data_IF_547557017012
#
_entry.id   IF_547557017012
#
_cell.length_a   1.000
_cell.length_b   1.000
_cell.length_c   1.000
_cell.angle_alpha   90.00
_cell.angle_beta   90.00
_cell.angle_gamma   90.00
#
_symmetry.space_group_name_H-M   'P 1'
#
loop_
_entity.id
_entity.type
_entity.pdbx_description
1 polymer ?
#
# COMPACT_ATOMS: atom_id res chain seq x y z
N UNK A 1 0.98 -42.66 4.31
CA UNK A 1 2.20 -41.39 4.93
C UNK A 1 1.46 -39.86 4.69
N UNK A 2 1.30 -39.44 6.11
CA UNK A 2 0.81 -38.21 6.13
C UNK A 2 1.22 -36.69 5.69
N UNK A 3 0.67 -36.29 4.24
CA UNK A 3 0.92 -34.84 4.37
C UNK A 3 0.99 -34.08 5.52
N UNK A 4 2.25 -33.95 5.96
CA UNK A 4 1.94 -32.49 6.61
C UNK A 4 1.77 -31.42 6.46
N UNK A 5 0.01 -31.24 6.40
CA UNK A 5 -0.54 -30.04 6.41
C UNK A 5 0.72 -28.56 6.99
N UNK A 6 0.88 -27.88 5.95
CA UNK A 6 1.94 -26.63 6.36
C UNK A 6 1.23 -25.94 6.94
N UNK A 7 1.49 -25.47 8.31
CA UNK A 7 0.26 -24.77 9.35
C UNK A 7 1.00 -23.12 8.85
N UNK A 8 0.31 -22.24 9.68
CA UNK A 8 0.94 -20.82 9.40
C UNK A 8 0.26 -20.32 10.99
N UNK A 9 1.07 -19.87 11.90
CA UNK A 9 1.02 -19.37 13.05
C UNK A 9 0.12 -17.81 12.67
N UNK A 10 -0.22 -17.63 13.49
CA UNK A 10 -1.05 -16.10 13.48
C UNK A 10 0.03 -15.25 14.13
N UNK A 11 -0.05 -14.06 14.06
CA UNK A 11 0.87 -12.80 14.06
C UNK A 11 0.47 -12.37 15.11
N UNK A 12 -1.19 -12.45 15.41
CA UNK A 12 -1.76 -11.56 16.47
C UNK A 12 -2.04 -12.16 17.68
N UNK A 13 -2.48 -14.06 17.74
CA UNK A 13 -2.96 -14.69 18.37
C UNK A 13 -2.20 -15.97 18.66
N UNK A 14 -1.42 -16.43 17.18
CA UNK A 14 -0.60 -17.76 17.77
C UNK A 14 -0.96 -19.26 17.55
N UNK A 15 -2.32 -18.68 16.96
CA UNK A 15 -3.21 -20.17 16.33
C UNK A 15 -2.89 -20.46 15.12
N UNK A 16 -2.14 -21.46 15.01
CA UNK A 16 -2.03 -22.44 14.14
C UNK A 16 -3.45 -22.72 13.02
N UNK A 17 -2.87 -22.03 11.54
CA UNK A 17 -3.57 -21.88 10.82
C UNK A 17 -3.66 -22.70 9.50
N UNK A 18 -3.97 -23.89 9.12
CA UNK A 18 -3.89 -25.03 7.98
C UNK A 18 -3.66 -23.79 6.62
N UNK A 19 -2.42 -23.67 5.72
CA UNK A 19 -2.17 -22.57 4.90
C UNK A 19 -3.26 -22.21 3.72
N UNK A 20 -3.78 -23.70 3.31
CA UNK A 20 -4.96 -23.54 2.64
C UNK A 20 -6.09 -22.60 3.19
N UNK A 21 -6.77 -23.02 4.25
CA UNK A 21 -7.52 -21.88 4.81
C UNK A 21 -6.89 -21.17 5.10
N UNK A 22 -5.92 -20.28 5.27
CA UNK A 22 -5.11 -19.01 5.63
C UNK A 22 -5.12 -18.70 3.84
N UNK A 23 -4.92 -19.19 3.00
CA UNK A 23 -5.04 -18.38 1.46
C UNK A 23 -6.47 -18.40 1.03
N UNK A 24 -7.30 -18.76 1.46
CA UNK A 24 -8.59 -19.22 0.90
C UNK A 24 -9.39 -17.90 2.13
N UNK A 25 -8.87 -17.54 2.99
CA UNK A 25 -9.51 -16.47 3.60
C UNK A 25 -8.92 -15.47 3.58
N UNK A 26 -8.24 -14.98 2.08
CA UNK A 26 -7.09 -13.95 2.04
C UNK A 26 -5.62 -13.13 2.59
N UNK A 27 -5.92 -14.33 3.47
CA UNK A 27 -4.85 -14.43 4.53
C UNK A 27 -5.08 -13.31 5.56
N UNK A 28 -6.27 -13.83 6.18
CA UNK A 28 -6.98 -12.79 7.41
C UNK A 28 -6.69 -13.96 8.31
N UNK A 29 -7.09 -13.97 9.59
CA UNK A 29 -6.90 -14.59 10.63
C UNK A 29 -8.61 -15.23 10.86
N UNK A 30 -8.67 -16.34 10.64
CA UNK A 30 -9.97 -16.88 11.20
C UNK A 30 -10.96 -16.79 12.73
N UNK A 31 -9.41 -16.94 13.12
CA UNK A 31 -10.05 -16.69 14.95
C UNK A 31 -9.32 -15.18 15.32
N UNK A 32 -8.99 -14.27 15.15
CA UNK A 32 -8.90 -13.03 15.63
C UNK A 32 -9.59 -11.82 14.50
N UNK A 33 -9.54 -12.17 13.13
CA UNK A 33 -9.30 -11.18 12.06
C UNK A 33 -8.21 -10.64 11.97
N UNK A 34 -7.21 -10.75 12.46
CA UNK A 34 -5.95 -10.17 11.46
C UNK A 34 -5.18 -10.32 10.69
N UNK A 35 -5.63 -9.12 9.73
CA UNK A 35 -5.06 -8.65 8.53
C UNK A 35 -3.68 -8.78 8.41
N UNK A 36 -2.58 -10.40 7.60
CA UNK A 36 -1.43 -10.66 7.60
C UNK A 36 -1.11 -9.87 6.04
N UNK A 37 0.10 -9.86 5.94
CA UNK A 37 0.47 -8.89 4.86
C UNK A 37 -0.03 -9.74 3.20
N UNK A 38 -0.08 -9.31 2.41
CA UNK A 38 -0.98 -9.25 1.39
C UNK A 38 0.31 -8.81 0.65
N UNK A 39 0.86 -10.05 -0.91
CA UNK A 39 1.84 -9.22 -1.79
C UNK A 39 1.53 -7.66 -2.75
N UNK A 40 1.82 -7.58 -3.52
CA UNK A 40 1.38 -6.46 -4.68
C UNK A 40 0.06 -7.06 -5.65
N UNK A 41 0.83 -8.83 -5.91
CA UNK A 41 0.51 -9.14 -7.17
C UNK A 41 -0.39 -9.79 -6.70
N UNK A 42 -0.91 -10.16 -5.43
CA UNK A 42 -2.11 -10.97 -4.42
C UNK A 42 -3.03 -10.23 -4.55
N UNK A 43 -2.58 -8.53 -3.94
CA UNK A 43 -4.02 -7.99 -4.14
C UNK A 43 -4.46 -7.47 -5.30
N UNK A 44 -3.38 -7.24 -6.08
CA UNK A 44 -3.82 -6.82 -7.48
C UNK A 44 -5.01 -7.94 -8.37
N UNK A 45 -4.98 -8.90 -7.77
CA UNK A 45 -5.99 -10.04 -8.05
C UNK A 45 -6.97 -10.08 -7.50
N UNK A 46 -6.85 -9.37 -6.10
CA UNK A 46 -8.06 -9.46 -5.26
C UNK A 46 -8.55 -8.04 -5.91
N UNK A 47 -8.57 -7.13 -6.13
CA UNK A 47 -8.88 -5.54 -5.97
C UNK A 47 -9.83 -5.80 -8.01
N UNK A 48 -8.78 -5.88 -8.83
CA UNK A 48 -9.23 -5.67 -10.12
C UNK A 48 -10.16 -6.91 -11.08
N UNK A 49 -10.82 -7.02 -12.06
CA UNK A 49 -10.79 -7.40 -12.55
C UNK A 49 -9.93 -8.27 -13.64
N UNK A 50 -9.82 -9.62 -13.50
CA UNK A 50 -9.28 -10.82 -14.06
C UNK A 50 -9.11 -10.18 -15.59
N UNK A 51 -7.57 -10.59 -15.78
CA UNK A 51 -7.04 -9.80 -16.86
C UNK A 51 -7.15 -9.08 -17.78
N UNK A 52 -7.68 -7.63 -16.91
CA UNK A 52 -7.74 -6.06 -17.41
C UNK A 52 -6.37 -5.69 -16.73
N UNK A 53 -5.54 -5.96 -16.08
CA UNK A 53 -4.44 -4.93 -16.02
C UNK A 53 -3.16 -4.79 -16.82
N UNK A 54 -2.81 -3.83 -16.93
CA UNK A 54 -1.95 -3.43 -17.91
C UNK A 54 -0.60 -2.62 -17.02
N UNK A 55 0.38 -3.46 -16.81
CA UNK A 55 1.40 -2.71 -16.22
C UNK A 55 1.95 -1.71 -16.90
N UNK A 56 2.13 -0.39 -16.07
CA UNK A 56 2.91 0.84 -17.06
C UNK A 56 4.41 0.66 -15.79
N UNK A 57 5.31 1.19 -16.36
CA UNK A 57 6.72 1.79 -15.67
C UNK A 57 7.68 0.47 -15.37
N UNK A 58 7.13 -0.72 -15.55
CA UNK A 58 7.59 -1.75 -15.27
C UNK A 58 9.14 -2.15 -15.08
N UNK A 59 9.85 -1.05 -15.96
CA UNK A 59 10.89 -1.31 -16.63
C UNK A 59 12.00 -0.38 -15.05
N UNK A 60 11.77 0.36 -14.25
CA UNK A 60 11.70 1.17 -13.36
C UNK A 60 12.27 0.45 -12.18
N UNK A 61 13.11 0.38 -11.51
CA UNK A 61 14.06 0.05 -10.48
C UNK A 61 14.97 1.05 -10.06
N UNK A 62 14.94 1.16 -8.60
CA UNK A 62 15.97 1.43 -7.43
C UNK A 62 17.45 1.05 -8.07
N UNK A 63 17.83 2.79 -7.73
CA UNK A 63 19.69 2.37 -7.77
C UNK A 63 20.14 2.90 -6.67
N UNK A 64 21.58 2.60 -6.50
CA UNK A 64 22.29 3.12 -5.44
C UNK A 64 22.88 4.34 -5.77
N UNK A 65 22.63 5.72 -6.15
CA UNK A 65 23.14 6.72 -6.27
C UNK A 65 23.71 7.23 -5.08
N UNK A 66 23.47 7.28 -4.02
CA UNK A 66 24.34 7.16 -3.12
C UNK A 66 25.97 6.63 -2.54
N UNK A 67 26.07 5.37 -2.78
CA UNK A 67 27.10 3.96 -2.61
C UNK A 67 26.93 4.17 -0.80
N UNK A 68 25.17 3.90 -0.74
CA UNK A 68 25.02 2.99 1.15
C UNK A 68 25.29 1.58 1.19
N UNK A 69 26.05 1.79 2.10
CA UNK A 69 26.29 0.03 2.03
C UNK A 69 25.67 -0.74 2.57
N UNK A 70 25.36 -2.08 1.86
CA UNK A 70 24.95 -2.88 1.69
C UNK A 70 23.17 -2.60 0.66
N UNK A 71 22.91 -1.63 0.62
CA UNK A 71 22.09 -1.28 -0.19
C UNK A 71 21.86 -2.09 -1.49
N UNK A 72 23.07 -2.40 -2.76
CA UNK A 72 23.15 -2.73 -3.56
C UNK A 72 22.69 -4.43 -3.66
N UNK A 73 22.69 -5.00 -2.63
CA UNK A 73 23.00 -6.53 -1.85
C UNK A 73 21.46 -6.59 -1.20
N UNK A 74 20.53 -5.44 -0.92
CA UNK A 74 19.70 -5.96 -0.11
C UNK A 74 18.39 -5.34 -1.50
N UNK A 75 18.69 -4.56 -2.52
CA UNK A 75 18.01 -4.63 -4.17
C UNK A 75 18.16 -5.99 -4.81
N UNK A 76 18.69 -6.41 -4.63
CA UNK A 76 19.07 -7.74 -5.57
C UNK A 76 18.24 -8.95 -4.91
N UNK A 77 18.35 -8.95 -3.67
CA UNK A 77 17.93 -9.96 -2.95
C UNK A 77 15.90 -9.63 -2.37
N UNK A 78 15.74 -8.79 -2.93
CA UNK A 78 14.13 -8.07 -2.19
C UNK A 78 13.48 -8.20 -3.83
N UNK A 79 14.52 -7.73 -5.28
CA UNK A 79 14.02 -8.64 -6.64
C UNK A 79 13.62 -9.97 -6.65
N UNK A 80 14.83 -10.93 -6.41
CA UNK A 80 15.03 -12.22 -5.95
C UNK A 80 14.02 -13.11 -5.57
N UNK A 81 13.55 -12.25 -4.08
CA UNK A 81 12.21 -12.52 -3.21
C UNK A 81 10.69 -11.84 -3.74
N UNK A 82 10.36 -10.81 -4.61
CA UNK A 82 9.31 -10.61 -4.63
C UNK A 82 8.68 -10.97 -6.29
N UNK A 83 9.95 -10.93 -7.14
CA UNK A 83 9.87 -10.38 -8.37
C UNK A 83 9.24 -9.42 -9.34
N UNK A 84 9.44 -8.31 -7.82
CA UNK A 84 9.37 -6.69 -8.27
C UNK A 84 10.55 -6.11 -8.51
N UNK A 85 10.78 -5.31 -9.51
CA UNK A 85 11.81 -4.13 -9.48
C UNK A 85 11.61 -3.23 -8.70
N UNK A 86 10.81 -2.63 -8.19
CA UNK A 86 10.73 -1.56 -6.74
C UNK A 86 9.44 -2.02 -6.07
N UNK A 87 9.30 -1.47 -4.93
CA UNK A 87 8.65 -1.53 -4.00
C UNK A 87 7.05 -1.45 -4.54
N UNK A 88 6.52 -0.98 -5.95
CA UNK A 88 5.22 -0.56 -5.99
C UNK A 88 4.79 -1.30 -7.84
N UNK A 89 3.43 -1.96 -7.65
CA UNK A 89 3.35 -2.37 -9.29
C UNK A 89 2.28 -0.52 -9.58
N UNK A 90 2.31 -0.52 -10.64
CA UNK A 90 1.07 0.47 -11.56
C UNK A 90 0.92 0.37 -12.95
N UNK A 91 -0.65 0.68 -13.39
CA UNK A 91 -1.06 0.37 -14.56
C UNK A 91 -2.40 1.26 -14.42
N UNK A 92 -3.07 0.70 -15.36
CA UNK A 92 -4.38 0.69 -15.32
C UNK A 92 -5.46 -0.63 -15.81
N UNK A 93 -6.04 -0.94 -14.93
CA UNK A 93 -7.42 -2.19 -14.95
C UNK A 93 -8.80 -1.56 -14.72
N UNK A 94 -9.57 -2.83 -15.08
CA UNK A 94 -10.53 -2.44 -14.50
C UNK A 94 -11.22 -3.26 -13.00
N UNK A 95 -11.94 -2.08 -12.49
CA UNK A 95 -12.53 -2.73 -11.06
C UNK A 95 -13.88 -2.55 -11.51
N UNK A 96 -14.69 -3.57 -11.16
CA UNK A 96 -16.34 -3.86 -11.57
C UNK A 96 -16.64 -3.15 -12.73
N UNK A 97 -15.49 -3.28 -13.79
CA UNK A 97 -15.64 -2.59 -14.83
C UNK A 97 -15.59 -1.36 -15.46
N UNK A 98 -14.93 -1.08 -14.69
CA UNK A 98 -14.82 0.41 -14.48
C UNK A 98 -13.08 0.87 -14.81
N UNK A 99 -12.85 1.17 -16.12
CA UNK A 99 -11.27 1.35 -16.34
C UNK A 99 -11.04 2.33 -15.26
N UNK A 100 -9.80 1.98 -14.15
CA UNK A 100 -9.24 2.72 -13.42
C UNK A 100 -7.75 2.83 -13.11
N UNK A 101 -6.66 4.11 -13.14
CA UNK A 101 -5.62 4.06 -12.76
C UNK A 101 -5.36 3.34 -11.18
N UNK A 102 -4.66 2.31 -11.38
CA UNK A 102 -3.79 1.89 -10.12
C UNK A 102 -2.67 2.00 -9.90
N UNK A 103 -2.21 2.17 -8.53
CA UNK A 103 -0.65 2.00 -8.04
C UNK A 103 -0.99 1.21 -6.80
N UNK A 104 -0.06 0.02 -6.49
CA UNK A 104 0.01 -0.88 -5.26
C UNK A 104 1.01 -1.33 -4.66
N UNK A 105 1.25 -0.50 -3.40
CA UNK A 105 2.20 -0.76 -2.80
C UNK A 105 2.52 -2.43 -2.25
N UNK A 106 4.30 -2.54 -2.45
CA UNK A 106 4.81 -3.78 -1.50
C UNK A 106 5.72 -4.05 -0.63
N UNK A 107 5.16 -4.34 0.66
CA UNK A 107 6.09 -3.95 1.75
C UNK A 107 7.27 -5.13 1.85
N UNK A 108 7.04 -6.20 1.18
CA UNK A 108 7.87 -7.03 0.63
C UNK A 108 9.28 -6.64 -0.03
N UNK A 109 9.28 -5.69 -0.35
CA UNK A 109 10.54 -5.04 -1.27
C UNK A 109 11.26 -4.08 -0.05
N UNK A 110 11.75 -4.08 0.31
CA UNK A 110 12.45 -2.79 1.22
C UNK A 110 11.57 -2.92 1.82
N UNK A 111 10.74 -3.39 2.74
CA UNK A 111 9.81 -2.43 3.79
C UNK A 111 8.88 -2.26 3.25
N UNK A 112 8.26 -1.66 2.43
CA UNK A 112 7.73 -0.51 1.10
C UNK A 112 7.77 0.52 1.29
N UNK A 113 9.65 0.98 1.79
CA UNK A 113 9.92 2.46 2.02
C UNK A 113 9.64 2.89 0.61
N UNK A 114 9.12 4.41 0.41
CA UNK A 114 9.42 5.34 -0.27
C UNK A 114 10.56 5.99 -0.53
N UNK A 115 11.00 5.53 -1.95
CA UNK A 115 12.35 5.71 -2.82
C UNK A 115 12.10 6.84 -3.84
N UNK A 116 12.74 6.92 -4.74
CA UNK A 116 12.86 7.65 -5.83
C UNK A 116 11.86 7.09 -7.02
N UNK A 117 11.69 5.75 -7.04
CA UNK A 117 11.19 4.90 -8.05
C UNK A 117 9.17 5.20 -7.33
N UNK A 118 9.04 5.03 -6.26
CA UNK A 118 8.00 4.66 -6.07
C UNK A 118 7.21 6.37 -5.86
N UNK A 119 7.77 7.30 -5.77
CA UNK A 119 7.72 8.47 -5.84
C UNK A 119 7.58 9.16 -7.54
N UNK A 120 8.12 8.53 -8.41
CA UNK A 120 8.30 8.32 -10.09
C UNK A 120 6.49 7.84 -10.40
N UNK A 121 7.06 6.56 -9.98
CA UNK A 121 5.23 5.91 -10.08
C UNK A 121 4.12 6.33 -10.02
N UNK A 122 4.36 6.55 -8.51
CA UNK A 122 2.93 7.40 -8.31
C UNK A 122 2.49 8.44 -8.52
N UNK A 123 3.98 9.22 -9.31
CA UNK A 123 3.39 10.50 -9.96
C UNK A 123 3.17 10.33 -11.30
N UNK A 124 3.62 9.63 -11.63
CA UNK A 124 2.71 9.57 -13.67
C UNK A 124 1.40 8.16 -13.58
N UNK A 125 1.63 7.79 -12.76
CA UNK A 125 -0.01 6.95 -12.27
C UNK A 125 -1.23 8.16 -12.72
N UNK A 126 -0.89 8.92 -11.52
CA UNK A 126 -1.37 10.12 -11.22
C UNK A 126 -1.59 10.81 -12.61
N UNK A 127 -0.38 11.24 -13.29
CA UNK A 127 -0.32 11.95 -14.26
C UNK A 127 -1.54 11.54 -15.62
N UNK A 128 -0.98 10.29 -15.63
CA UNK A 128 -1.66 9.20 -16.97
C UNK A 128 -3.39 8.69 -16.50
N UNK A 129 -3.43 9.08 -15.20
CA UNK A 129 -5.00 8.86 -15.02
C UNK A 129 -5.69 10.49 -15.25
N UNK A 130 -4.78 11.27 -14.71
CA UNK A 130 -5.35 12.59 -15.15
C UNK A 130 -5.60 12.61 -16.76
N UNK A 131 -4.90 12.32 -17.41
CA UNK A 131 -4.66 12.43 -19.03
C UNK A 131 -5.90 12.14 -19.65
N UNK A 132 -6.14 10.97 -19.02
CA UNK A 132 -7.23 9.74 -19.29
C UNK A 132 -8.22 10.23 -18.80
N UNK A 133 -8.85 10.75 -18.08
CA UNK A 133 -9.30 11.04 -17.11
C UNK A 133 -10.52 9.81 -16.30
N UNK A 134 -9.68 8.83 -15.96
CA UNK A 134 -10.09 7.72 -15.11
C UNK A 134 -9.79 8.13 -13.65
N UNK A 135 -10.77 7.55 -12.80
CA UNK A 135 -10.28 7.46 -11.15
C UNK A 135 -9.36 6.90 -11.03
N UNK A 136 -8.84 7.27 -10.27
CA UNK A 136 -7.23 6.77 -9.51
C UNK A 136 -7.32 5.84 -7.75
N UNK A 137 -6.95 4.72 -8.02
CA UNK A 137 -7.08 3.96 -6.75
C UNK A 137 -5.45 3.81 -6.31
N UNK A 138 -4.85 4.32 -5.14
CA UNK A 138 -4.14 3.79 -4.78
C UNK A 138 -3.33 3.12 -3.43
N UNK A 139 -3.29 2.06 -3.53
CA UNK A 139 -3.50 0.89 -2.32
C UNK A 139 -1.55 1.20 -1.74
N UNK A 140 -1.67 1.48 -0.24
CA UNK A 140 -0.36 2.05 0.52
C UNK A 140 -0.21 1.48 1.56
N UNK A 141 1.32 0.75 1.32
CA UNK A 141 1.56 0.29 2.11
C UNK A 141 3.33 1.05 2.20
N UNK A 142 3.50 1.30 3.65
CA UNK A 142 5.07 1.91 3.82
C UNK A 142 5.62 1.67 4.95
N UNK A 143 6.96 1.22 4.98
CA UNK A 143 7.84 1.41 6.02
C UNK A 143 8.39 2.98 6.37
N UNK A 144 8.00 3.85 5.70
CA UNK A 144 8.16 5.23 5.62
C UNK A 144 9.07 5.83 4.38
N UNK A 145 10.10 6.51 4.89
CA UNK A 145 11.02 7.27 3.30
C UNK A 145 11.97 6.30 3.34
N UNK A 146 12.62 5.86 2.44
CA UNK A 146 13.80 4.98 2.61
C UNK A 146 14.90 5.53 2.32
N UNK A 147 15.95 5.33 3.72
CA UNK A 147 17.42 5.82 4.33
C UNK A 147 17.93 5.82 3.46
N UNK A 148 18.82 4.96 2.45
CA UNK A 148 19.57 4.64 1.62
C UNK A 148 19.06 5.47 0.24
N UNK A 149 18.06 6.16 0.00
CA UNK A 149 18.28 7.04 -0.96
C UNK A 149 18.79 8.67 -0.40
N UNK A 150 18.85 9.15 1.04
CA UNK A 150 18.43 10.25 1.93
C UNK A 150 17.76 11.09 1.21
N UNK A 151 17.86 12.22 1.07
CA UNK A 151 17.30 13.02 -0.01
C UNK A 151 16.58 13.49 -0.74
N UNK A 152 16.71 12.26 -1.88
CA UNK A 152 16.30 11.47 -2.92
C UNK A 152 14.71 11.65 -2.35
N UNK A 153 15.00 10.29 -1.37
CA UNK A 153 13.40 9.83 -0.84
C UNK A 153 12.35 10.82 -0.12
N UNK A 154 13.30 12.02 0.47
CA UNK A 154 12.46 12.93 0.75
C UNK A 154 11.66 14.19 0.25
N UNK A 155 12.52 14.18 -0.89
CA UNK A 155 11.92 14.92 -2.39
C UNK A 155 10.62 14.31 -2.97
N UNK A 156 10.33 13.07 -3.05
CA UNK A 156 9.08 12.38 -3.26
C UNK A 156 7.91 12.65 -2.85
N UNK A 157 7.67 13.37 -1.42
CA UNK A 157 6.98 13.98 -0.47
C UNK A 157 6.21 14.59 -1.33
N UNK A 158 7.10 15.74 -1.80
CA UNK A 158 6.91 17.03 -2.23
C UNK A 158 6.32 16.70 -3.93
N UNK A 159 6.91 16.11 -4.33
CA UNK A 159 6.63 15.59 -5.71
C UNK A 159 5.45 15.06 -5.68
N UNK A 160 5.05 13.87 -4.90
CA UNK A 160 3.59 13.24 -5.12
C UNK A 160 2.84 14.08 -4.86
N UNK A 161 2.88 15.13 -3.64
CA UNK A 161 1.65 16.01 -3.33
C UNK A 161 1.30 17.10 -4.38
N UNK A 162 2.34 17.34 -5.12
CA UNK A 162 1.93 18.44 -6.15
C UNK A 162 1.18 17.82 -7.30
N UNK A 163 1.80 16.52 -8.03
CA UNK A 163 0.85 15.46 -8.59
C UNK A 163 -0.25 15.65 -8.16
N UNK A 164 -0.97 15.22 -6.80
CA UNK A 164 -2.39 15.11 -6.11
C UNK A 164 -2.97 16.57 -5.99
N UNK A 165 -1.84 17.64 -5.89
CA UNK A 165 -2.53 18.62 -6.08
C UNK A 165 -3.22 19.50 -7.13
N UNK A 166 -2.28 19.03 -8.50
CA UNK A 166 -3.25 18.96 -10.13
C UNK A 166 -4.33 18.17 -9.96
N UNK A 167 -3.90 16.84 -9.77
CA UNK A 167 -5.40 16.23 -9.73
C UNK A 167 -6.61 16.61 -8.98
N UNK A 168 -6.25 16.96 -7.61
CA UNK A 168 -7.13 17.96 -7.07
C UNK A 168 -8.47 18.59 -7.80
N UNK A 169 -7.39 19.62 -8.58
CA UNK A 169 -7.45 20.64 -9.41
C UNK A 169 -9.03 20.36 -10.97
N UNK A 170 -8.47 19.07 -10.79
CA UNK A 170 -8.71 18.61 -12.35
C UNK A 170 -10.56 18.12 -11.94
N UNK A 171 -10.26 17.75 -10.66
CA UNK A 171 -11.92 17.34 -10.21
C UNK A 171 -11.94 15.69 -10.48
N UNK A 172 -10.98 15.40 -10.80
CA UNK A 172 -10.72 13.52 -10.51
C UNK A 172 -10.98 12.81 -9.70
N UNK A 173 -11.76 11.70 -9.46
CA UNK A 173 -11.61 11.17 -8.19
C UNK A 173 -10.87 10.66 -7.97
N UNK A 174 -9.70 10.26 -6.32
CA UNK A 174 -8.92 9.85 -5.91
C UNK A 174 -9.05 9.20 -4.83
N UNK A 175 -9.10 7.45 -4.60
CA UNK A 175 -9.61 7.04 -3.38
C UNK A 175 -8.03 6.44 -3.42
N UNK A 176 -7.72 6.92 -1.91
CA UNK A 176 -6.80 6.04 -1.03
C UNK A 176 -6.88 4.86 -0.30
N UNK A 177 -6.44 3.50 -0.69
CA UNK A 177 -6.75 2.63 0.04
C UNK A 177 -5.53 2.65 1.28
N UNK A 178 -5.76 2.28 2.35
CA UNK A 178 -4.26 2.28 3.72
C UNK A 178 -4.28 0.84 4.23
N UNK A 179 -3.10 0.71 3.73
CA UNK A 179 -2.45 -1.21 4.74
C UNK A 179 -1.78 -0.81 5.38
N UNK A 180 -1.49 -1.88 6.36
CA UNK A 180 -0.67 -2.53 7.58
C UNK A 180 1.17 -3.00 6.96
N UNK A 181 1.93 -2.39 7.34
CA UNK A 181 2.04 -0.98 8.46
C UNK A 181 2.04 -0.03 7.15
N UNK A 182 1.41 1.61 7.09
CA UNK A 182 1.69 3.14 6.26
C UNK A 182 2.40 3.77 7.38
N UNK A 183 3.51 4.14 6.94
CA UNK A 183 4.11 4.78 8.18
C UNK A 183 5.18 6.52 7.01
N UNK A 184 5.36 7.18 8.18
CA UNK A 184 6.39 8.16 7.15
C UNK A 184 5.57 9.31 6.86
N UNK A 185 6.82 9.46 5.15
CA UNK A 185 6.53 10.25 4.43
C UNK A 185 5.42 9.94 3.19
N UNK A 186 4.83 8.60 3.28
CA UNK A 186 3.90 7.98 2.48
C UNK A 186 2.22 8.33 2.89
N UNK A 187 2.35 8.49 4.38
CA UNK A 187 1.26 8.94 4.97
C UNK A 187 1.29 10.45 4.89
N UNK A 188 2.24 11.16 5.09
CA UNK A 188 1.90 13.04 4.93
C UNK A 188 2.11 13.42 3.55
N UNK A 189 1.67 12.47 2.51
CA UNK A 189 1.79 12.78 1.44
C UNK A 189 0.64 12.17 0.35
N UNK A 190 1.39 11.41 -0.78
CA UNK A 190 -0.14 10.64 -1.49
C UNK A 190 -1.23 9.95 -0.63
N UNK A 191 -0.43 9.50 0.20
CA UNK A 191 -1.62 8.57 1.37
C UNK A 191 -3.28 8.82 1.75
N UNK A 192 -2.59 10.71 2.26
CA UNK A 192 -3.59 11.17 3.03
C UNK A 192 -4.33 12.28 2.06
N UNK A 193 -3.87 12.51 0.93
CA UNK A 193 -4.83 13.42 -0.49
C UNK A 193 -5.44 12.84 -1.17
N UNK A 194 -5.62 11.84 -0.83
CA UNK A 194 -7.37 11.10 -1.32
C UNK A 194 -8.56 11.62 -1.35
N UNK A 195 -9.78 11.72 -2.20
CA UNK A 195 -11.00 12.64 -1.78
C UNK A 195 -11.72 11.66 -0.72
N UNK A 196 -11.49 10.07 -0.70
CA UNK A 196 -11.95 9.27 0.36
C UNK A 196 -11.05 8.43 0.52
N UNK A 197 -10.72 8.24 1.80
CA UNK A 197 -9.25 7.57 2.52
C UNK A 197 -9.75 6.68 3.45
N UNK A 198 -9.94 4.97 2.31
CA UNK A 198 -10.32 3.65 3.18
C UNK A 198 -9.09 2.95 4.12
N UNK A 199 -9.53 2.10 4.97
CA UNK A 199 -8.10 1.40 5.56
C UNK A 199 -8.60 0.20 5.97
N UNK A 200 -7.43 -1.00 5.98
CA UNK A 200 -8.06 -2.39 6.11
C UNK A 200 -7.80 -2.52 8.08
N UNK A 201 -8.93 -3.14 8.28
CA UNK A 201 -8.88 -3.65 10.20
C UNK A 201 -7.62 -3.47 10.78
N UNK A 202 -7.19 -2.80 12.03
CA UNK A 202 -6.48 -2.91 12.59
C UNK A 202 -4.68 -2.13 11.95
N UNK A 203 -5.05 -1.92 10.90
CA UNK A 203 -3.70 -1.00 9.91
C UNK A 203 -3.19 0.08 10.69
N UNK A 204 -1.84 0.13 10.85
CA UNK A 204 -1.04 0.65 11.25
C UNK A 204 -0.56 1.80 10.77
N UNK A 205 -1.49 3.36 10.85
CA UNK A 205 -0.78 4.45 9.87
C UNK A 205 -0.52 5.12 10.94
N UNK A 206 0.51 5.57 10.24
CA UNK A 206 1.10 7.66 11.14
C UNK A 206 2.35 8.31 10.24
N UNK A 207 2.58 9.16 11.43
CA UNK A 207 3.69 10.03 10.73
C UNK A 207 5.30 8.85 11.53
N UNK A 208 5.00 8.91 12.56
CA UNK A 208 6.19 8.24 12.65
C UNK A 208 5.79 6.42 13.09
N UNK A 209 7.31 6.12 12.69
CA UNK A 209 7.02 4.79 12.84
C UNK A 209 7.11 3.90 14.16
N UNK A 210 6.91 2.52 14.41
CA UNK A 210 7.54 1.94 15.94
C UNK A 210 8.43 2.48 16.22
N UNK A 211 9.71 2.43 15.73
CA UNK A 211 10.95 2.68 16.51
C UNK A 211 10.86 4.22 17.01
N UNK A 212 10.51 5.29 16.26
CA UNK A 212 10.32 6.44 16.69
C UNK A 212 9.90 6.56 17.71
N UNK A 213 8.57 6.00 17.82
CA UNK A 213 7.80 6.00 19.06
C UNK A 213 7.79 5.54 19.93
N UNK A 214 8.94 4.37 19.88
CA UNK A 214 9.16 3.53 21.34
C UNK A 214 10.12 4.48 21.72
N UNK A 215 11.08 5.51 21.16
CA UNK A 215 11.99 6.14 21.28
C UNK A 215 11.60 7.22 22.77
N UNK A 216 10.08 8.01 22.42
CA UNK A 216 9.28 8.93 23.58
C UNK A 216 9.55 8.00 24.78
N UNK A 217 9.21 6.64 25.05
CA UNK A 217 9.37 6.65 26.62
C UNK A 217 7.89 6.97 26.86
N UNK A 218 7.16 7.39 26.43
CA UNK A 218 5.70 7.49 26.98
C UNK A 218 4.48 6.85 27.10
N UNK A 219 3.76 6.02 27.99
CA UNK A 219 2.50 5.34 27.82
C UNK A 219 1.58 6.06 26.33
N UNK A 220 1.54 5.11 25.52
CA UNK A 220 0.34 5.70 23.81
C UNK A 220 -0.82 5.03 24.77
N UNK A 221 -1.81 5.23 23.88
CA UNK A 221 -3.32 5.01 23.83
C UNK A 221 -3.09 3.64 23.17
N UNK A 222 -4.23 2.31 23.69
CA UNK A 222 -3.85 1.14 22.84
C UNK A 222 -3.51 0.81 21.69
N UNK A 223 -4.27 1.61 21.10
CA UNK A 223 -5.07 2.37 19.71
C UNK A 223 -4.50 2.99 18.59
N UNK A 224 -3.67 3.74 19.58
CA UNK A 224 -2.43 4.69 18.79
C UNK A 224 -1.93 4.05 17.71
N UNK A 225 -2.24 5.44 16.55
CA UNK A 225 -2.02 5.33 15.09
C UNK A 225 -2.48 3.93 14.59
N UNK A 226 -3.99 3.21 15.06
CA UNK A 226 -4.42 2.10 14.47
C UNK A 226 -5.04 2.92 13.60
N UNK A 227 -5.92 2.33 12.41
CA UNK A 227 -7.01 2.58 11.81
C UNK A 227 -8.55 3.26 12.67
N UNK A 228 -8.79 2.14 13.49
CA UNK A 228 -9.86 2.51 14.90
C UNK A 228 -9.84 3.75 15.15
N UNK A 229 -8.39 4.54 16.12
CA UNK A 229 -8.29 5.83 16.12
C UNK A 229 -8.22 6.95 15.43
N UNK A 230 -8.09 6.55 13.70
CA UNK A 230 -7.92 7.24 12.92
C UNK A 230 -9.34 7.79 12.17
N UNK A 231 -9.91 7.03 12.01
CA UNK A 231 -11.59 6.91 11.86
C UNK A 231 -12.25 8.06 12.74
N UNK A 232 -11.80 7.86 13.94
CA UNK A 232 -12.78 8.50 15.53
C UNK A 232 -11.99 10.22 15.23
N UNK A 233 -11.00 10.18 14.94
CA UNK A 233 -10.00 11.57 14.24
C UNK A 233 -10.63 11.74 13.23
N UNK A 234 -11.23 11.46 12.81
CA UNK A 234 -11.22 12.06 11.00
C UNK A 234 -10.05 12.09 9.99
N UNK A 235 -9.11 11.40 10.32
CA UNK A 235 -8.12 10.62 9.18
C UNK A 235 -8.50 9.87 8.16
N UNK A 236 -9.18 8.90 8.29
CA UNK A 236 -9.61 7.96 7.45
C UNK A 236 -11.42 8.15 7.40
N UNK A 237 -12.21 7.49 6.28
CA UNK A 237 -13.47 8.00 6.00
C UNK A 237 -13.97 6.61 6.10
N UNK A 238 -13.51 5.46 6.04
CA UNK A 238 -14.22 4.05 6.60
C UNK A 238 -12.84 2.72 6.88
N UNK A 239 -13.46 1.88 7.90
CA UNK A 239 -12.70 1.08 7.95
C UNK A 239 -12.99 -0.39 7.26
N UNK A 240 -12.40 -1.33 6.44
CA UNK A 240 -13.16 -1.99 5.30
C UNK A 240 -12.74 -3.01 5.27
N UNK A 241 -13.47 -4.04 5.65
CA UNK A 241 -12.45 -6.15 5.90
C UNK A 241 -11.99 -6.19 3.93
N UNK A 242 -10.94 -6.61 3.76
CA UNK A 242 -10.02 -7.14 2.52
C UNK A 242 -11.40 -8.09 1.89
N UNK A 243 -12.25 -8.84 2.55
CA UNK A 243 -13.11 -9.19 1.58
C UNK A 243 -14.35 -7.91 0.87
N UNK A 244 -13.82 -7.31 1.01
CA UNK A 244 -15.51 -6.53 1.34
C UNK A 244 -14.71 -5.26 -0.06
N UNK A 245 -13.33 -4.97 0.15
CA UNK A 245 -12.43 -4.26 -0.85
C UNK A 245 -12.79 -3.77 -1.98
N UNK A 246 -13.18 -4.82 -2.61
CA UNK A 246 -13.41 -4.63 -4.32
C UNK A 246 -14.89 -4.31 -4.52
N UNK A 247 -15.97 -4.61 -3.86
CA UNK A 247 -17.20 -4.29 -3.97
C UNK A 247 -17.32 -2.72 -3.19
N UNK A 248 -16.40 -2.36 -2.23
CA UNK A 248 -16.49 -0.83 -2.31
C UNK A 248 -15.70 -0.08 -3.11
N UNK A 249 -14.37 -0.57 -3.61
CA UNK A 249 -14.16 0.71 -4.40
C UNK A 249 -15.22 0.53 -5.55
N UNK A 250 -15.74 -0.50 -6.54
CA UNK A 250 -16.29 -0.48 -7.42
C UNK A 250 -17.37 0.50 -7.07
N UNK A 251 -18.22 0.79 -5.84
CA UNK A 251 -19.39 1.31 -5.48
C UNK A 251 -18.91 3.05 -5.57
N UNK A 252 -17.60 3.24 -4.95
CA UNK A 252 -17.04 4.42 -5.16
C UNK A 252 -16.77 5.06 -6.45
N UNK A 253 -16.49 4.10 -7.27
CA UNK A 253 -15.50 4.59 -8.73
C UNK A 253 -17.44 5.17 -9.16
N UNK A 254 -18.09 3.58 -9.14
CA UNK A 254 -19.77 3.91 -9.94
C UNK A 254 -20.29 5.29 -9.22
N UNK A 255 -20.22 5.82 -8.25
CA UNK A 255 -20.72 6.67 -8.45
C UNK A 255 -19.66 7.86 -8.43
N UNK A 256 -18.60 8.09 -8.63
CA UNK A 256 -17.74 9.21 -9.80
C UNK A 256 -17.86 9.34 -10.98
N UNK A 257 -18.20 8.18 -11.63
CA UNK A 257 -18.22 8.68 -13.26
C UNK A 257 -19.28 8.23 -13.45
#
# INVERSE_FOLDING_TARGET
MSETSKTISCRNCDTQIPAETFVNNLKVCPHCDYHHYMSAYERLNLIVDADSFEEYDAHLYSIDSLEFPEYPEKLERDVAKTGLKSEMLSGIAEIGGYPTAIAIGDVGFIGGTCGSVIGEKVTRCIERSLENKLPLVIVSVSGGMRMQEGTLALMQMAKTAAACAEYAKAGVFYISVVTDPTFGGATASYTSLGDVIIAEPGARIGFAGPLAVASLREELPENFQKAESLIENGFIDAIVHRTDMKQMLTDLIAFAV
#
